data_IF_698266713522
#
_entry.id   IF_698266713522
#
_cell.length_a   1.000
_cell.length_b   1.000
_cell.length_c   1.000
_cell.angle_alpha   90.00
_cell.angle_beta   90.00
_cell.angle_gamma   90.00
#
_symmetry.space_group_name_H-M   'P 1'
#
loop_
_entity.id
_entity.type
_entity.pdbx_description
1 polymer ?
#
# COMPACT_ATOMS: atom_id res chain seq x y z
N UNK A 1 -16.00 -15.69 -31.75
CA UNK A 1 -16.04 -15.66 -30.38
C UNK A 1 -15.75 -14.17 -29.54
N UNK A 2 -16.74 -14.01 -28.92
CA UNK A 2 -17.12 -12.48 -28.25
C UNK A 2 -15.69 -12.39 -27.62
N UNK A 3 -14.94 -10.77 -27.57
CA UNK A 3 -13.86 -10.36 -26.69
C UNK A 3 -14.53 -9.86 -25.40
N UNK A 4 -13.78 -10.41 -24.65
CA UNK A 4 -14.39 -10.34 -22.82
C UNK A 4 -14.54 -8.49 -22.59
N UNK A 5 -15.14 -8.21 -22.35
CA UNK A 5 -15.45 -6.57 -22.23
C UNK A 5 -14.42 -6.61 -21.21
N UNK A 6 -14.03 -5.19 -20.99
CA UNK A 6 -13.02 -4.57 -20.45
C UNK A 6 -13.24 -4.53 -18.47
N UNK A 7 -14.48 -4.44 -18.10
CA UNK A 7 -14.75 -4.66 -16.78
C UNK A 7 -14.34 -5.99 -16.74
N UNK A 8 -14.99 -7.21 -17.36
CA UNK A 8 -14.72 -8.60 -16.94
C UNK A 8 -13.05 -8.63 -17.49
N UNK A 9 -12.35 -8.11 -18.37
CA UNK A 9 -10.56 -8.04 -18.25
C UNK A 9 -10.26 -7.57 -16.60
N UNK A 10 -10.76 -6.56 -16.49
CA UNK A 10 -10.51 -6.02 -14.64
C UNK A 10 -10.54 -6.77 -13.83
N UNK A 11 -11.70 -6.88 -13.88
CA UNK A 11 -11.91 -8.40 -12.08
C UNK A 11 -11.32 -9.47 -12.34
N UNK A 12 -10.96 -10.37 -13.80
CA UNK A 12 -10.09 -11.14 -13.80
C UNK A 12 -8.88 -11.09 -13.62
N UNK A 13 -8.36 -9.72 -13.67
CA UNK A 13 -6.91 -9.43 -13.92
C UNK A 13 -6.14 -9.74 -15.09
N UNK A 14 -7.35 -10.00 -16.25
CA UNK A 14 -6.46 -10.01 -17.77
C UNK A 14 -6.09 -8.71 -18.65
N UNK A 15 -6.09 -7.72 -17.92
CA UNK A 15 -5.36 -6.66 -18.27
C UNK A 15 -3.81 -6.85 -18.90
N UNK A 16 -3.55 -6.21 -19.68
CA UNK A 16 -1.69 -6.24 -20.33
C UNK A 16 -1.48 -5.42 -19.11
N UNK A 17 0.10 -5.78 -19.45
CA UNK A 17 0.83 -5.03 -18.01
C UNK A 17 0.75 -3.58 -18.62
N UNK A 18 0.78 -3.66 -19.84
CA UNK A 18 0.69 -2.02 -20.44
C UNK A 18 -0.12 -1.26 -20.21
N UNK A 19 -1.60 -1.58 -20.21
CA UNK A 19 -2.97 -1.37 -19.68
C UNK A 19 -2.36 -0.78 -18.25
N UNK A 20 -2.06 -1.61 -17.29
CA UNK A 20 -2.01 -1.69 -16.02
C UNK A 20 -1.01 -0.53 -16.04
N UNK A 21 0.32 -0.41 -16.25
CA UNK A 21 1.22 0.57 -16.22
C UNK A 21 0.53 1.91 -16.44
N UNK A 22 0.15 1.68 -17.98
CA UNK A 22 0.21 3.47 -18.66
C UNK A 22 -1.57 4.20 -18.25
N UNK A 23 -1.78 2.95 -17.35
CA UNK A 23 -3.45 3.34 -17.42
C UNK A 23 -3.75 3.72 -15.74
N UNK A 24 -4.02 2.45 -15.54
CA UNK A 24 -4.61 1.92 -14.40
C UNK A 24 -3.92 2.44 -13.25
N UNK A 25 -2.56 2.01 -13.19
CA UNK A 25 -1.77 2.79 -12.32
C UNK A 25 -1.54 3.81 -11.86
N UNK A 26 -1.12 4.84 -12.88
CA UNK A 26 -1.38 6.62 -13.30
C UNK A 26 -2.60 6.82 -12.53
N UNK A 27 -3.85 6.42 -12.90
CA UNK A 27 -4.85 6.65 -12.62
C UNK A 27 -5.22 6.62 -10.81
N UNK A 28 -4.80 5.88 -10.02
CA UNK A 28 -5.02 4.61 -9.24
C UNK A 28 -4.38 5.50 -8.12
N UNK A 29 -2.68 5.99 -9.05
CA UNK A 29 -1.78 7.17 -8.01
C UNK A 29 -2.35 8.62 -7.92
N UNK A 30 -2.99 9.22 -9.04
CA UNK A 30 -3.27 10.08 -9.20
C UNK A 30 -4.58 10.66 -8.56
N UNK A 31 -5.56 9.66 -8.30
CA UNK A 31 -7.20 9.63 -7.56
C UNK A 31 -6.13 9.57 -6.03
N UNK A 32 -5.06 9.03 -5.58
CA UNK A 32 -5.01 8.94 -4.18
C UNK A 32 -4.09 10.42 -3.32
N UNK A 33 -3.14 10.28 -4.51
CA UNK A 33 -2.16 11.52 -4.44
C UNK A 33 -3.10 12.64 -4.23
N UNK A 34 -3.59 12.88 -5.44
CA UNK A 34 -4.53 14.22 -5.63
C UNK A 34 -5.28 14.31 -4.46
N UNK A 35 -5.82 13.04 -3.79
CA UNK A 35 -7.02 13.46 -2.81
C UNK A 35 -6.26 13.75 -1.35
N UNK A 36 -4.86 12.99 -1.30
CA UNK A 36 -3.93 13.44 -0.15
C UNK A 36 -3.80 14.49 -0.19
N UNK A 37 -3.55 14.99 -1.65
CA UNK A 37 -2.36 16.71 -1.37
C UNK A 37 -4.13 17.39 -1.00
N UNK A 38 -4.81 17.92 -1.66
CA UNK A 38 -6.06 18.32 -1.44
C UNK A 38 -6.38 18.40 -0.14
N UNK A 39 -6.65 17.09 0.69
CA UNK A 39 -7.11 17.23 2.12
C UNK A 39 -6.20 17.46 3.11
N UNK A 40 -4.55 17.79 2.25
CA UNK A 40 -3.47 18.11 3.27
C UNK A 40 -3.11 20.33 3.07
N UNK A 41 -3.76 20.21 2.11
CA UNK A 41 -3.52 21.59 1.96
C UNK A 41 -5.31 22.10 2.70
N UNK A 42 -6.06 21.45 2.82
CA UNK A 42 -7.21 22.22 3.24
C UNK A 42 -7.38 21.44 4.24
N UNK A 43 -6.43 21.16 5.19
CA UNK A 43 -6.62 20.76 6.58
C UNK A 43 -6.63 22.10 7.09
N UNK A 44 -7.44 21.79 8.54
CA UNK A 44 -7.94 23.69 9.27
C UNK A 44 -6.67 23.81 9.80
N UNK A 45 -5.38 23.34 10.30
CA UNK A 45 -4.48 23.88 11.07
C UNK A 45 -3.12 23.58 10.33
N UNK A 46 -2.29 24.03 10.61
CA UNK A 46 -0.81 23.79 9.34
C UNK A 46 -0.65 22.08 9.39
N UNK A 47 -0.95 21.28 8.36
CA UNK A 47 -0.44 20.05 8.43
C UNK A 47 1.03 19.50 8.31
N UNK A 48 1.66 19.27 9.17
CA UNK A 48 3.08 18.64 9.24
C UNK A 48 3.27 17.31 8.84
N UNK A 49 3.57 16.91 7.74
CA UNK A 49 3.41 15.83 7.68
C UNK A 49 5.22 14.99 8.61
N UNK A 50 5.44 15.75 8.79
CA UNK A 50 6.82 15.36 9.77
C UNK A 50 6.03 14.83 10.91
N UNK A 51 5.22 15.45 11.68
CA UNK A 51 5.03 14.64 12.56
C UNK A 51 3.33 14.85 13.02
N UNK A 52 2.53 14.64 12.14
CA UNK A 52 1.33 13.93 11.68
C UNK A 52 1.09 12.94 11.35
N UNK A 53 -0.12 11.70 11.15
CA UNK A 53 0.16 11.02 10.57
C UNK A 53 -1.49 11.03 8.93
N UNK A 54 -1.05 9.98 8.58
CA UNK A 54 -2.00 10.25 7.16
C UNK A 54 -3.76 10.19 7.76
N UNK A 55 -3.64 9.28 8.80
CA UNK A 55 -5.19 9.07 9.33
C UNK A 55 -5.65 10.43 9.95
N UNK A 56 -4.76 11.39 10.24
CA UNK A 56 -5.85 12.71 10.46
C UNK A 56 -6.19 13.29 9.38
N UNK A 57 -5.55 13.51 8.11
CA UNK A 57 -6.03 13.98 7.08
C UNK A 57 -8.17 12.87 6.92
N UNK A 58 -7.83 11.79 7.39
CA UNK A 58 -8.93 11.00 6.88
C UNK A 58 -10.40 11.18 8.42
N UNK A 59 -9.82 11.79 9.33
CA UNK A 59 -10.69 11.58 10.35
C UNK A 59 -11.27 13.15 10.08
N UNK A 60 -13.20 12.43 10.35
CA UNK A 60 -13.99 13.60 10.04
C UNK A 60 -14.06 14.70 11.34
N UNK A 61 -12.98 14.63 12.46
CA UNK A 61 -13.00 15.10 13.82
C UNK A 61 -12.27 15.98 13.30
N UNK A 62 -10.66 15.90 12.97
CA UNK A 62 -9.63 16.83 12.43
C UNK A 62 -9.89 17.30 11.66
N UNK A 63 -10.56 17.18 10.14
CA UNK A 63 -10.78 17.35 8.77
C UNK A 63 -12.14 17.48 8.37
N UNK A 64 -12.85 18.25 9.26
CA UNK A 64 -14.35 18.06 8.68
C UNK A 64 -14.60 18.30 7.46
N UNK A 65 -14.09 18.82 6.80
CA UNK A 65 -13.98 19.66 5.44
C UNK A 65 -13.76 19.04 3.84
N UNK A 66 -12.79 17.75 4.32
CA UNK A 66 -11.81 17.33 3.26
C UNK A 66 -11.63 15.33 3.41
N UNK A 67 -12.21 15.53 5.16
CA UNK A 67 -12.06 14.18 5.13
C UNK A 67 -12.89 12.73 4.38
N UNK A 68 -14.11 13.25 3.78
CA UNK A 68 -14.37 12.36 2.97
C UNK A 68 -14.43 11.81 1.82
N UNK A 69 -13.95 13.40 1.30
CA UNK A 69 -13.53 13.52 -0.09
C UNK A 69 -11.97 12.37 -0.17
N UNK A 70 -10.99 12.39 0.88
CA UNK A 70 -9.74 11.90 0.94
C UNK A 70 -9.94 10.41 1.23
N UNK A 71 -11.29 9.79 2.10
CA UNK A 71 -11.65 9.24 2.06
C UNK A 71 -12.23 7.86 0.58
N UNK A 72 -13.06 8.93 -0.06
CA UNK A 72 -13.80 8.57 -1.03
C UNK A 72 -12.22 8.61 -2.65
N UNK A 73 -11.45 8.83 -2.56
CA UNK A 73 -10.01 8.67 -3.22
C UNK A 73 -9.38 7.39 -2.91
N UNK A 74 -9.24 7.21 -1.33
CA UNK A 74 -9.07 5.53 -0.91
C UNK A 74 -9.90 4.43 -0.89
N UNK A 75 -10.68 4.80 -1.13
CA UNK A 75 -11.92 3.82 -1.39
C UNK A 75 -11.90 3.01 -3.08
N UNK A 76 -12.07 4.44 -3.79
CA UNK A 76 -11.43 4.24 -5.44
C UNK A 76 -10.16 3.47 -5.32
N UNK A 77 -9.28 4.21 -5.23
CA UNK A 77 -8.05 3.25 -5.25
C UNK A 77 -7.81 1.95 -4.50
N UNK A 78 -8.49 1.40 -3.75
CA UNK A 78 -8.61 -0.37 -3.21
C UNK A 78 -9.75 -0.77 -4.11
N UNK A 79 -10.40 -0.16 -4.82
CA UNK A 79 -10.89 -0.87 -5.90
C UNK A 79 -10.59 -1.13 -6.59
N UNK A 80 -9.57 -0.24 -7.37
CA UNK A 80 -8.83 -0.09 -8.32
C UNK A 80 -7.70 -1.10 -8.60
N UNK A 81 -7.33 -1.52 -7.33
CA UNK A 81 -6.47 -2.40 -6.61
C UNK A 81 -6.23 -3.97 -7.36
N UNK A 82 -7.86 -4.03 -7.19
CA UNK A 82 -8.38 -5.47 -7.66
C UNK A 82 -8.35 -6.33 -8.64
N UNK A 83 -7.48 -5.44 -9.64
CA UNK A 83 -7.32 -6.32 -11.04
C UNK A 83 -5.90 -6.61 -10.88
N UNK A 84 -4.79 -6.00 -9.84
CA UNK A 84 -3.93 -6.62 -9.89
C UNK A 84 -3.80 -8.13 -9.03
N UNK A 85 -4.79 -8.38 -8.15
CA UNK A 85 -5.06 -10.35 -7.69
C UNK A 85 -4.76 -10.94 -8.78
N UNK A 86 -5.78 -10.73 -9.85
CA UNK A 86 -5.72 -11.85 -10.73
C UNK A 86 -4.35 -11.72 -11.50
N UNK A 87 -4.14 -10.17 -11.85
CA UNK A 87 -2.97 -10.43 -12.84
C UNK A 87 -1.83 -11.18 -12.04
N UNK A 88 -1.33 -10.61 -11.18
CA UNK A 88 0.00 -11.45 -10.59
C UNK A 88 -0.58 -12.98 -10.15
N UNK A 89 -1.71 -13.55 -9.70
CA UNK A 89 -1.80 -14.57 -9.48
C UNK A 89 -1.72 -15.60 -10.77
N UNK A 90 -1.73 -15.09 -12.00
CA UNK A 90 -2.12 -16.08 -13.48
C UNK A 90 -0.57 -15.54 -13.53
N UNK A 91 1.05 -14.99 -13.86
CA UNK A 91 1.71 -14.63 -14.07
C UNK A 91 2.48 -15.18 -13.14
N UNK A 92 2.60 -14.83 -11.53
CA UNK A 92 3.39 -15.61 -10.68
C UNK A 92 3.22 -16.86 -10.33
N UNK A 93 2.07 -17.11 -10.58
CA UNK A 93 1.26 -18.40 -10.36
C UNK A 93 1.61 -19.70 -10.97
N UNK A 94 2.54 -19.16 -12.51
CA UNK A 94 3.17 -20.07 -12.74
C UNK A 94 4.55 -20.40 -12.62
N UNK A 95 4.99 -19.82 -11.47
CA UNK A 95 6.19 -20.10 -10.78
C UNK A 95 6.10 -21.11 -9.73
N UNK A 96 5.17 -20.24 -8.86
CA UNK A 96 4.86 -20.86 -7.00
C UNK A 96 3.63 -20.44 -7.12
N UNK A 97 2.30 -21.47 -7.35
CA UNK A 97 1.67 -21.13 -7.15
C UNK A 97 0.97 -20.87 -5.71
N UNK A 98 1.61 -21.91 -4.39
CA UNK A 98 0.96 -21.34 -3.57
C UNK A 98 1.36 -19.90 -2.35
N UNK A 99 2.47 -19.84 -2.85
CA UNK A 99 2.78 -18.26 -2.41
C UNK A 99 2.38 -17.40 -2.96
N UNK A 100 2.00 -17.13 -3.94
CA UNK A 100 1.75 -16.26 -4.66
C UNK A 100 0.07 -16.49 -4.67
N UNK A 101 -0.36 -17.95 -4.09
CA UNK A 101 -2.00 -17.68 -3.67
C UNK A 101 -2.09 -16.69 -2.19
N UNK A 102 -1.28 -17.12 -1.38
CA UNK A 102 -0.93 -16.56 -0.21
C UNK A 102 -0.64 -14.81 -0.49
N UNK A 103 0.20 -14.76 -1.26
CA UNK A 103 0.06 -13.33 -1.47
C UNK A 103 -1.04 -12.15 -2.02
N UNK A 104 -2.05 -13.07 -2.92
CA UNK A 104 -3.27 -12.82 -3.40
C UNK A 104 -4.29 -12.55 -2.56
N UNK A 105 -4.09 -13.57 -1.60
CA UNK A 105 -5.53 -13.30 -0.50
C UNK A 105 -4.30 -12.06 0.30
N UNK A 106 -3.61 -12.18 0.41
CA UNK A 106 -3.13 -10.49 1.41
C UNK A 106 -3.26 -9.50 1.04
N UNK A 107 -3.23 -9.45 -0.59
CA UNK A 107 -3.46 -8.81 -1.58
C UNK A 107 -5.31 -7.86 -1.16
N UNK A 108 -5.92 -9.05 -1.66
CA UNK A 108 -7.35 -8.70 -1.33
C UNK A 108 -7.72 -7.89 -0.21
N UNK A 109 -7.05 -8.85 0.85
CA UNK A 109 -7.50 -8.13 2.48
C UNK A 109 -6.84 -6.23 2.12
N UNK A 110 -5.72 -5.76 1.90
CA UNK A 110 -5.53 -4.97 1.48
C UNK A 110 -6.69 -3.56 0.93
N UNK A 111 -6.96 -4.51 -0.37
CA UNK A 111 -7.68 -4.05 -0.96
C UNK A 111 -9.34 -3.48 0.00
N UNK A 112 -9.59 -4.83 0.37
CA UNK A 112 -10.84 -4.83 1.75
C UNK A 112 -10.68 -3.40 2.48
N UNK A 113 -9.11 -3.75 3.27
CA UNK A 113 -8.51 -2.58 3.73
C UNK A 113 -8.94 -1.20 3.58
N UNK A 114 -8.39 -0.73 2.66
CA UNK A 114 -8.52 0.53 2.08
C UNK A 114 -10.16 0.74 1.40
N UNK A 115 -10.63 -0.07 0.72
CA UNK A 115 -12.22 0.49 0.63
C UNK A 115 -12.79 0.60 1.72
N UNK A 116 -12.29 -0.15 2.94
CA UNK A 116 -12.89 -0.12 3.99
C UNK A 116 -12.94 0.93 5.05
N UNK A 117 -11.46 1.39 5.05
CA UNK A 117 -11.01 2.67 6.08
C UNK A 117 -11.89 4.07 4.64
N UNK A 118 -12.15 4.14 3.82
CA UNK A 118 -12.82 4.47 2.61
C UNK A 118 -14.04 4.76 2.56
N UNK A 119 -15.22 3.55 3.56
CA UNK A 119 -16.13 3.87 3.24
C UNK A 119 -16.68 3.26 4.82
N UNK A 120 -17.01 2.38 5.51
CA UNK A 120 -17.50 1.85 6.76
C UNK A 120 -16.75 2.51 8.15
N UNK A 121 -15.40 2.58 7.55
CA UNK A 121 -14.31 3.19 8.51
C UNK A 121 -14.73 4.94 8.87
N UNK A 122 -15.36 5.41 7.94
CA UNK A 122 -15.65 7.05 8.13
C UNK A 122 -17.29 7.01 9.22
N UNK A 123 -17.66 5.84 9.73
CA UNK A 123 -19.21 6.19 10.31
C UNK A 123 -18.74 5.49 11.66
N UNK A 124 -19.51 6.07 12.63
CA UNK A 124 -19.62 5.55 13.97
C UNK A 124 -20.20 4.90 13.95
N UNK A 125 -19.89 3.31 13.88
CA UNK A 125 -20.62 2.37 14.33
C UNK A 125 -20.43 1.42 15.57
N UNK A 126 -20.36 1.90 17.01
CA UNK A 126 -20.03 2.14 17.78
C UNK A 126 -18.75 0.97 18.27
N UNK A 127 -17.83 0.17 17.14
CA UNK A 127 -16.40 -0.01 17.47
C UNK A 127 -15.25 0.80 17.55
N UNK A 128 -14.85 0.74 18.46
CA UNK A 128 -13.47 1.53 18.79
C UNK A 128 -12.45 1.51 18.21
N UNK A 129 -11.75 2.05 17.38
CA UNK A 129 -10.73 1.85 16.57
C UNK A 129 -11.10 0.91 15.04
N UNK A 130 -11.91 1.19 14.95
CA UNK A 130 -12.24 0.80 13.28
C UNK A 130 -11.66 1.02 12.55
N UNK A 131 -11.05 2.40 12.28
CA UNK A 131 -10.65 3.08 11.14
C UNK A 131 -9.06 2.43 11.33
N UNK A 132 -8.44 2.25 12.50
CA UNK A 132 -7.14 1.98 12.85
C UNK A 132 -6.93 0.05 12.12
N UNK A 133 -8.24 -0.27 12.68
CA UNK A 133 -7.47 -1.87 12.12
C UNK A 133 -8.11 -1.87 10.59
N UNK A 134 -8.81 -1.32 10.12
CA UNK A 134 -9.00 -1.10 8.53
C UNK A 134 -7.67 -0.78 7.56
N UNK A 135 -7.37 0.50 8.13
CA UNK A 135 -5.94 0.95 7.65
C UNK A 135 -4.52 0.02 7.87
N UNK A 136 -4.61 -0.67 9.38
CA UNK A 136 -3.33 -1.87 9.55
C UNK A 136 -3.77 -2.94 8.49
N UNK A 137 -5.49 -3.17 8.18
CA UNK A 137 -5.58 -4.56 7.19
C UNK A 137 -5.24 -3.49 5.95
N UNK A 138 -5.20 -2.66 5.17
CA UNK A 138 -4.77 -1.92 3.89
C UNK A 138 -3.21 -2.21 4.68
N UNK A 139 -2.30 -1.99 5.06
CA UNK A 139 -1.06 -1.53 4.81
C UNK A 139 -0.25 -3.14 5.06
N UNK A 140 -0.67 -3.96 6.51
CA UNK A 140 0.14 -5.14 6.18
C UNK A 140 -0.46 -6.06 5.66
N UNK A 141 -2.09 -5.70 4.73
CA UNK A 141 -1.89 -6.55 3.37
C UNK A 141 -1.12 -6.45 2.56
N UNK A 142 -0.88 -5.26 1.76
CA UNK A 142 0.14 -4.70 0.96
C UNK A 142 1.90 -5.66 1.02
N UNK A 143 2.18 -5.55 2.67
CA UNK A 143 3.24 -5.68 2.80
C UNK A 143 3.20 -7.49 2.97
N UNK A 144 2.67 -8.67 3.35
CA UNK A 144 2.38 -9.20 3.79
C UNK A 144 2.29 -10.06 1.97
N UNK A 145 1.35 -9.63 1.50
CA UNK A 145 1.33 -9.56 -0.28
C UNK A 145 2.51 -9.35 -1.06
N UNK A 146 3.90 -8.25 -0.54
CA UNK A 146 4.93 -8.24 -1.10
C UNK A 146 6.01 -9.49 -0.94
N UNK A 147 5.76 -10.06 0.34
CA UNK A 147 6.66 -10.70 0.86
C UNK A 147 6.34 -12.05 0.29
N UNK A 148 5.05 -12.71 0.03
CA UNK A 148 4.70 -13.71 -0.87
C UNK A 148 4.91 -13.53 -2.16
N UNK A 149 5.07 -12.75 -2.91
CA UNK A 149 5.12 -12.19 -4.01
C UNK A 149 6.49 -12.01 -4.34
N UNK A 150 7.68 -12.08 -3.51
CA UNK A 150 8.84 -11.73 -3.59
C UNK A 150 9.04 -13.25 -3.95
N UNK A 151 8.91 -14.41 -3.68
CA UNK A 151 9.29 -15.68 -3.15
C UNK A 151 9.14 -16.48 -4.85
N UNK A 152 8.27 -16.01 -5.81
CA UNK A 152 8.48 -16.70 -6.98
C UNK A 152 9.71 -15.87 -7.84
N UNK A 153 9.65 -14.73 -7.41
CA UNK A 153 11.35 -13.62 -7.99
C UNK A 153 12.54 -14.31 -7.84
N UNK A 154 12.53 -14.48 -6.55
CA UNK A 154 13.95 -15.21 -5.76
C UNK A 154 13.77 -16.84 -6.40
N UNK A 155 12.36 -17.37 -6.12
CA UNK A 155 12.90 -18.59 -6.79
C UNK A 155 13.35 -18.91 -8.15
N UNK A 156 12.78 -17.77 -9.11
CA UNK A 156 13.10 -17.36 -10.52
C UNK A 156 14.98 -17.90 -10.48
N UNK A 157 15.33 -16.73 -9.64
CA UNK A 157 16.91 -16.10 -9.59
C UNK A 157 17.70 -17.27 -9.10
N UNK A 158 17.13 -18.13 -8.21
CA UNK A 158 17.76 -19.37 -7.39
C UNK A 158 17.81 -20.28 -8.55
N UNK A 159 16.82 -20.76 -9.23
CA UNK A 159 17.14 -21.74 -10.16
C UNK A 159 17.60 -21.05 -11.41
N UNK A 160 17.84 -20.16 -12.14
CA UNK A 160 19.09 -19.68 -12.75
C UNK A 160 18.04 -19.25 -14.32
N UNK A 161 16.87 -18.71 -14.22
CA UNK A 161 15.91 -18.48 -14.99
C UNK A 161 16.03 -16.84 -15.27
N UNK A 162 16.12 -16.21 -14.39
CA UNK A 162 16.81 -14.53 -14.70
C UNK A 162 15.29 -13.93 -15.35
N UNK A 163 14.23 -14.39 -15.31
CA UNK A 163 12.95 -14.09 -15.96
C UNK A 163 12.74 -12.57 -15.52
N UNK A 164 13.40 -12.32 -14.06
CA UNK A 164 13.45 -11.07 -13.48
C UNK A 164 14.66 -10.38 -13.34
N UNK A 165 14.40 -8.90 -13.38
CA UNK A 165 15.30 -7.98 -13.14
C UNK A 165 15.85 -7.98 -11.79
N UNK A 166 16.58 -8.10 -11.12
CA UNK A 166 16.97 -8.43 -9.62
C UNK A 166 17.41 -7.10 -9.19
N UNK A 167 17.72 -5.90 -10.10
CA UNK A 167 17.92 -4.73 -9.85
C UNK A 167 16.79 -3.88 -9.70
N UNK A 168 16.02 -3.96 -10.55
CA UNK A 168 14.74 -3.52 -10.04
C UNK A 168 13.70 -3.59 -9.03
N UNK A 169 13.78 -5.32 -8.89
CA UNK A 169 13.25 -5.78 -7.52
C UNK A 169 13.72 -5.07 -6.36
N UNK A 170 14.67 -5.06 -6.25
CA UNK A 170 15.44 -4.54 -5.01
C UNK A 170 15.21 -2.72 -4.63
N UNK A 171 15.09 -2.06 -6.02
CA UNK A 171 14.53 -1.12 -6.34
C UNK A 171 13.23 -0.58 -5.16
N UNK A 172 12.54 -1.60 -5.47
CA UNK A 172 11.04 -1.61 -5.31
C UNK A 172 10.70 -1.80 -3.70
N UNK A 173 12.04 -3.14 -3.67
CA UNK A 173 11.43 -3.62 -2.39
C UNK A 173 12.20 -2.91 -1.01
N UNK A 174 13.20 -2.52 -1.45
CA UNK A 174 14.39 -1.64 -0.42
C UNK A 174 13.46 -0.86 0.46
N UNK A 175 12.80 0.55 -0.56
CA UNK A 175 12.18 1.57 0.30
C UNK A 175 10.85 1.25 0.98
N UNK A 176 10.58 0.16 0.72
CA UNK A 176 9.21 -0.57 1.60
C UNK A 176 9.62 -1.01 2.92
N UNK A 177 10.83 -2.02 2.61
CA UNK A 177 11.58 -2.43 3.86
C UNK A 177 12.34 -1.57 5.03
N UNK A 178 12.69 -0.35 4.29
CA UNK A 178 12.78 1.23 5.41
C UNK A 178 11.82 1.56 5.58
N UNK A 179 10.72 2.11 5.12
CA UNK A 179 9.49 2.25 5.63
C UNK A 179 9.11 1.68 6.67
N UNK A 180 9.04 0.46 6.68
CA UNK A 180 8.51 -0.80 7.88
C UNK A 180 9.50 -0.77 8.85
N UNK A 181 10.98 -0.68 8.68
CA UNK A 181 11.12 -1.14 9.85
C UNK A 181 11.17 0.41 10.55
N UNK A 182 11.78 1.30 10.12
CA UNK A 182 11.51 2.75 10.61
C UNK A 182 9.49 2.85 11.51
N UNK A 183 9.37 2.30 10.75
CA UNK A 183 7.78 2.75 11.35
C UNK A 183 8.05 1.79 12.64
N UNK A 184 8.22 0.73 12.69
CA UNK A 184 7.93 -0.43 13.59
C UNK A 184 9.21 0.07 14.47
N UNK A 185 10.66 0.56 14.49
CA UNK A 185 11.66 1.13 15.36
C UNK A 185 10.76 2.31 16.31
N UNK A 186 10.36 3.39 15.13
CA UNK A 186 10.11 4.51 16.20
C UNK A 186 8.58 4.24 16.92
N UNK A 187 7.53 3.06 16.77
CA UNK A 187 6.94 2.42 17.33
C UNK A 187 7.28 2.36 18.47
N UNK A 188 8.29 1.58 18.47
CA UNK A 188 8.87 0.71 19.71
C UNK A 188 9.88 1.61 20.69
N UNK A 189 10.42 2.61 20.01
CA UNK A 189 10.74 3.78 20.78
C UNK A 189 9.78 4.36 21.18
N UNK A 190 9.06 4.77 20.85
CA UNK A 190 7.69 5.56 21.51
C UNK A 190 7.06 4.81 22.56
N UNK A 191 6.63 3.53 22.99
CA UNK A 191 6.73 2.66 24.02
C UNK A 191 7.68 2.57 25.17
N UNK A 192 8.86 2.46 24.64
CA UNK A 192 10.07 2.53 25.74
C UNK A 192 10.31 3.80 26.28
N UNK A 193 9.27 4.71 25.95
CA UNK A 193 10.32 5.97 26.69
C UNK A 193 8.36 6.41 27.01
N UNK A 194 7.19 5.71 26.90
CA UNK A 194 5.67 6.36 27.44
C UNK A 194 5.66 7.33 26.25
N UNK A 195 5.98 7.73 25.32
CA UNK A 195 5.10 8.83 24.77
C UNK A 195 4.20 8.35 23.70
N UNK A 196 2.97 8.90 23.58
CA UNK A 196 1.70 8.86 22.83
C UNK A 196 1.46 9.30 21.40
N UNK A 197 3.05 9.36 20.67
CA UNK A 197 2.92 10.57 19.75
C UNK A 197 2.24 10.15 18.59
N UNK A 198 1.43 8.81 18.46
CA UNK A 198 1.10 8.12 17.67
C UNK A 198 -0.45 8.56 17.55
N UNK A 199 -1.10 9.46 18.50
CA UNK A 199 -2.21 9.92 18.76
C UNK A 199 -2.68 11.46 18.80
N UNK A 200 -1.94 12.54 19.98
CA UNK A 200 -1.88 13.62 19.50
C UNK A 200 -0.33 14.08 19.71
N UNK A 201 0.40 14.77 19.47
CA UNK A 201 1.69 15.31 19.48
C UNK A 201 1.18 16.64 18.83
N UNK A 202 0.50 17.51 20.39
CA UNK A 202 1.12 19.19 20.24
C UNK A 202 1.83 19.47 19.96
N UNK A 203 2.17 19.98 18.52
CA UNK A 203 3.45 20.31 17.41
C UNK A 203 4.23 20.78 18.61
N UNK A 204 3.64 21.57 19.41
CA UNK A 204 4.52 22.52 20.77
C UNK A 204 5.13 21.53 21.79
N UNK A 205 4.76 20.57 22.34
CA UNK A 205 5.39 19.36 22.87
C UNK A 205 6.65 18.48 22.07
N UNK A 206 6.29 18.07 20.51
CA UNK A 206 7.44 17.83 19.74
C UNK A 206 8.60 18.75 19.58
N UNK A 207 8.30 20.06 19.44
CA UNK A 207 9.51 21.16 19.10
C UNK A 207 10.08 21.46 20.40
N UNK A 208 9.20 22.08 21.78
CA UNK A 208 9.91 21.95 22.64
C UNK A 208 10.68 20.82 23.18
N UNK A 209 10.62 19.78 23.04
CA UNK A 209 11.61 18.27 23.48
C UNK A 209 12.62 18.53 22.18
N UNK A 210 13.08 18.62 21.28
CA UNK A 210 13.68 18.79 20.05
C UNK A 210 13.67 17.38 19.38
N UNK A 211 12.42 17.32 19.43
CA UNK A 211 12.35 16.04 18.92
C UNK A 211 13.00 16.32 17.27
N UNK A 212 13.85 15.36 16.65
CA UNK A 212 14.02 15.10 15.35
C UNK A 212 13.37 14.39 14.78
N UNK A 213 12.90 14.22 13.60
CA UNK A 213 11.85 13.73 12.78
C UNK A 213 11.73 11.88 12.68
N UNK A 214 13.36 11.87 12.65
CA UNK A 214 13.49 10.34 12.62
C UNK A 214 12.80 9.54 13.76
N UNK A 215 12.74 10.40 14.88
CA UNK A 215 12.00 9.09 15.68
C UNK A 215 10.29 9.57 15.92
N UNK A 216 9.69 10.40 14.96
CA UNK A 216 8.48 10.54 14.82
C UNK A 216 7.32 8.97 13.99
N UNK A 217 6.49 8.79 14.05
CA UNK A 217 6.05 7.49 13.88
C UNK A 217 5.37 8.34 12.35
N UNK A 218 4.48 9.22 12.44
CA UNK A 218 4.41 10.15 11.33
C UNK A 218 5.20 10.42 9.78
N UNK A 219 6.38 10.70 10.52
CA UNK A 219 7.55 11.15 9.67
C UNK A 219 7.68 9.28 8.86
N UNK A 220 7.86 8.42 9.54
CA UNK A 220 8.12 6.85 9.01
C UNK A 220 6.87 6.61 8.56
N UNK A 221 5.50 6.59 8.53
CA UNK A 221 4.46 6.45 8.06
C UNK A 221 4.28 6.73 6.73
N UNK A 222 4.61 7.96 6.35
CA UNK A 222 4.63 8.85 5.03
C UNK A 222 5.94 8.34 4.52
N UNK A 223 7.22 7.87 4.44
CA UNK A 223 7.92 7.02 4.04
C UNK A 223 7.36 5.59 3.81
N UNK A 224 7.13 5.45 4.74
CA UNK A 224 6.39 3.82 3.56
C UNK A 224 5.23 3.89 2.81
N UNK A 225 4.30 5.24 3.11
CA UNK A 225 3.56 5.15 1.99
C UNK A 225 3.78 5.86 1.09
N UNK A 226 4.95 6.17 0.59
CA UNK A 226 5.96 6.55 -0.46
C UNK A 226 6.68 5.14 -0.96
N UNK A 227 7.00 4.38 0.07
CA UNK A 227 7.46 2.99 -0.20
C UNK A 227 6.45 1.64 -0.85
N UNK A 228 5.46 2.02 -0.19
CA UNK A 228 4.40 0.98 -0.60
C UNK A 228 3.96 1.51 -2.57
N UNK A 229 3.90 2.92 -2.91
CA UNK A 229 3.95 3.39 -4.33
C UNK A 229 5.09 2.99 -5.12
N UNK A 230 6.48 3.00 -4.90
CA UNK A 230 7.61 2.43 -5.48
C UNK A 230 7.83 1.20 -5.66
N UNK A 231 7.30 0.37 -4.16
CA UNK A 231 7.03 -1.20 -4.72
C UNK A 231 6.00 -1.37 -5.33
N UNK A 232 4.77 -0.99 -5.36
CA UNK A 232 3.63 -1.06 -6.42
C UNK A 232 4.21 -0.80 -8.49
N UNK A 233 4.46 0.06 -8.09
CA UNK A 233 4.87 0.36 -9.64
C UNK A 233 6.39 0.30 -10.19
N UNK A 234 7.45 -0.39 -9.02
CA UNK A 234 8.10 -1.18 -10.10
C UNK A 234 8.37 -2.56 -10.24
N UNK A 235 7.18 -3.33 -8.96
CA UNK A 235 7.21 -4.51 -9.14
C UNK A 235 6.04 -4.93 -10.38
N UNK A 236 5.28 -4.04 -10.53
CA UNK A 236 4.51 -4.33 -11.68
C UNK A 236 5.33 -4.66 -12.99
N UNK A 237 6.19 -3.29 -12.80
CA UNK A 237 7.03 -3.00 -13.95
C UNK A 237 7.84 -4.82 -14.04
N UNK A 238 8.60 -5.18 -13.30
CA UNK A 238 9.30 -6.38 -13.09
C UNK A 238 9.01 -7.48 -13.09
N UNK A 239 7.41 -7.75 -13.09
CA UNK A 239 6.59 -8.95 -13.51
C UNK A 239 6.62 -9.21 -15.22
N UNK A 240 7.45 -10.46 -15.45
CA UNK A 240 7.40 -10.46 -17.30
C UNK A 240 6.14 -10.84 -17.71
N UNK A 241 5.64 -10.14 -19.03
CA UNK A 241 4.28 -10.41 -19.52
C UNK A 241 4.26 -12.52 -19.97
N UNK A 242 5.64 -12.80 -20.40
CA UNK A 242 5.29 -14.15 -20.88
C UNK A 242 6.68 -14.77 -19.85
N UNK A 243 5.95 -15.11 -18.53
CA UNK A 243 6.26 -15.94 -17.33
C UNK A 243 6.52 -17.63 -18.31
N UNK A 244 7.39 -18.39 -18.22
CA UNK A 244 7.88 -19.35 -18.51
C UNK A 244 7.78 -20.21 -16.87
N UNK A 245 6.56 -21.11 -17.30
CA UNK A 245 6.45 -22.29 -16.03
C UNK A 245 7.97 -22.84 -15.78
N UNK A 246 8.47 -22.94 -14.58
CA UNK A 246 9.35 -24.07 -14.36
C UNK A 246 8.65 -25.59 -14.58
N UNK A 247 9.02 -26.02 -15.87
CA UNK A 247 7.74 -27.28 -15.90
C UNK A 247 8.65 -28.26 -14.80
N UNK A 248 7.39 -29.20 -14.57
CA UNK A 248 7.80 -30.76 -13.79
C UNK A 248 9.03 -31.28 -14.31
N UNK A 249 9.80 -30.98 -14.30
CA UNK A 249 10.97 -32.01 -14.18
C UNK A 249 10.45 -33.38 -13.95
N UNK A 250 10.56 -34.33 -14.84
CA UNK A 250 10.11 -35.35 -15.10
C UNK A 250 11.16 -36.27 -13.68
#
# INVERSE_FOLDING_TARGET
MAGKNTIQQFFSGTLSKQAMLARLLPSMLAIMLGGLFVASIMYPDVYDWRYLVISRLLDSEDNPGWSAVLATCMAIAGFLMISFLGYYQKKLGKICRGSTGFGTAFMLVACIGLIGVGTIGQFELGIQKLHEYLAALGFLGVFLASIFYACPVLKDQSKGAKQFNMRRFWAGMIPLIIGVAGLALSALYNELNGFNYASNPHLDDVLVHGFFALHSFAFWEWILFVGVIVYLVVFLSVVPENVIPFEPRP
#
